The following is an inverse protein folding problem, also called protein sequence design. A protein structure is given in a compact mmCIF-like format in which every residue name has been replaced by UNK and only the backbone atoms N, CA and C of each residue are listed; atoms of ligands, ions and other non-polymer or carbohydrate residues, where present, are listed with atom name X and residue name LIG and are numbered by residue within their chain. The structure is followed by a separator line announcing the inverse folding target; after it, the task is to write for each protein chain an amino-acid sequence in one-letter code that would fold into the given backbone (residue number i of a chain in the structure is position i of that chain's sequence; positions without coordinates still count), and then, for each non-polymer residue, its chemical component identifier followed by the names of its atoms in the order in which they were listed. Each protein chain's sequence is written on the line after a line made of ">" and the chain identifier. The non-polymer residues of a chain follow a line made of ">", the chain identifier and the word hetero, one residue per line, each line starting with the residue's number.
data_IF_232056009447
#
_entry.id   IF_232056009447
#
_cell.length_a   1.000
_cell.length_b   1.000
_cell.length_c   1.000
_cell.angle_alpha   90.00
_cell.angle_beta   90.00
_cell.angle_gamma   90.00
#
_symmetry.space_group_name_H-M   'P 1'
#
loop_
_entity.id
_entity.type
_entity.pdbx_description
1 polymer ?
#
# COMPACT_ATOMS: atom_id res chain seq x y z
N UNK A 1 14.58 -34.42 -23.72
CA UNK A 1 14.03 -33.39 -22.36
C UNK A 1 13.32 -33.88 -21.13
N UNK A 2 14.16 -33.92 -20.09
CA UNK A 2 14.07 -34.16 -18.62
C UNK A 2 12.43 -34.18 -18.53
N UNK A 3 12.01 -35.42 -17.66
CA UNK A 3 10.66 -35.67 -17.04
C UNK A 3 10.48 -34.66 -15.95
N UNK A 4 11.63 -33.84 -15.50
CA UNK A 4 10.91 -32.99 -14.56
C UNK A 4 10.82 -31.66 -15.21
N UNK A 5 11.44 -31.30 -16.32
CA UNK A 5 10.47 -30.07 -16.79
C UNK A 5 9.47 -30.21 -16.86
N UNK A 6 8.48 -31.18 -17.13
CA UNK A 6 7.44 -31.41 -17.52
C UNK A 6 6.20 -31.57 -16.64
N UNK A 7 6.73 -31.14 -15.01
CA UNK A 7 5.95 -31.03 -14.21
C UNK A 7 5.77 -29.65 -13.89
N UNK A 8 7.33 -29.08 -13.83
CA UNK A 8 6.88 -27.28 -13.91
C UNK A 8 5.72 -26.64 -14.31
N UNK A 9 5.72 -27.20 -15.33
CA UNK A 9 4.41 -26.46 -15.64
C UNK A 9 3.31 -26.59 -15.79
N UNK A 10 3.07 -27.93 -15.14
CA UNK A 10 1.87 -28.40 -14.43
C UNK A 10 1.27 -28.15 -12.98
N UNK A 11 2.34 -27.28 -12.68
CA UNK A 11 2.68 -27.33 -10.93
C UNK A 11 1.19 -26.61 -10.71
N UNK A 12 0.01 -26.48 -10.05
CA UNK A 12 -1.29 -26.12 -9.52
C UNK A 12 -0.86 -25.33 -8.09
N UNK A 13 -1.59 -24.12 -8.06
CA UNK A 13 -1.20 -23.78 -7.24
C UNK A 13 -3.09 -24.26 -6.24
N UNK A 14 -2.52 -25.11 -5.33
CA UNK A 14 -3.68 -25.40 -4.15
C UNK A 14 -4.29 -24.11 -3.21
N UNK A 15 -4.17 -23.13 -3.55
CA UNK A 15 -4.09 -22.36 -2.75
C UNK A 15 -5.53 -21.71 -3.37
N UNK A 16 -6.85 -21.54 -3.00
CA UNK A 16 -8.00 -21.15 -3.34
C UNK A 16 -8.83 -20.38 -2.37
N UNK A 17 -8.23 -19.50 -1.14
CA UNK A 17 -8.78 -18.61 -0.25
C UNK A 17 -6.91 -17.09 -0.66
N UNK A 18 -7.61 -16.12 -0.04
CA UNK A 18 -6.74 -15.10 -0.19
C UNK A 18 -6.05 -15.30 1.49
N UNK A 19 -4.93 -14.71 2.19
CA UNK A 19 -4.21 -14.17 3.07
C UNK A 19 -4.82 -14.07 4.25
N UNK A 20 -6.04 -13.72 3.72
CA UNK A 20 -7.07 -12.78 4.75
C UNK A 20 -8.33 -14.21 4.95
N UNK A 21 -8.14 -15.28 4.36
CA UNK A 21 -8.91 -16.84 4.41
C UNK A 21 -10.42 -16.44 3.85
N UNK A 22 -10.37 -15.32 2.47
CA UNK A 22 -11.61 -14.93 1.26
C UNK A 22 -11.60 -16.14 0.22
N UNK A 23 -12.31 -17.02 0.46
CA UNK A 23 -12.36 -18.10 -0.56
C UNK A 23 -12.64 -17.37 -2.29
N UNK A 24 -11.95 -17.86 -3.07
CA UNK A 24 -11.51 -17.19 -4.45
C UNK A 24 -12.17 -18.23 -5.55
N UNK A 25 -12.86 -18.06 -6.26
CA UNK A 25 -13.49 -18.76 -7.64
C UNK A 25 -12.27 -18.68 -8.43
N UNK A 26 -12.20 -19.41 -9.41
CA UNK A 26 -11.53 -19.93 -10.59
C UNK A 26 -11.57 -18.47 -11.54
N UNK A 27 -12.85 -18.13 -11.61
CA UNK A 27 -13.40 -17.21 -12.77
C UNK A 27 -14.87 -16.52 -12.22
N UNK A 28 -14.57 -15.15 -12.37
CA UNK A 28 -15.59 -14.33 -11.52
C UNK A 28 -16.36 -13.84 -12.86
N UNK A 29 -17.84 -13.81 -13.38
CA UNK A 29 -18.54 -13.66 -14.32
C UNK A 29 -19.95 -12.48 -13.51
N UNK A 30 -20.61 -11.83 -14.89
CA UNK A 30 -21.56 -10.71 -14.27
C UNK A 30 -22.69 -11.40 -13.26
N UNK A 31 -22.55 -13.26 -13.05
CA UNK A 31 -23.71 -13.32 -12.08
C UNK A 31 -23.48 -13.03 -10.86
N UNK A 32 -22.04 -13.04 -10.55
CA UNK A 32 -21.42 -13.05 -8.55
C UNK A 32 -21.23 -11.51 -8.31
N UNK A 33 -21.43 -10.30 -9.29
CA UNK A 33 -21.79 -9.00 -8.71
C UNK A 33 -23.10 -8.61 -8.94
N UNK A 34 -23.83 -9.75 -9.39
CA UNK A 34 -25.87 -9.40 -9.32
C UNK A 34 -26.23 -9.28 -7.57
N UNK A 35 -26.72 -7.45 -7.57
CA UNK A 35 -27.18 -7.70 -6.02
C UNK A 35 -26.32 -6.20 -5.45
N UNK A 36 -25.21 -5.83 -6.00
CA UNK A 36 -24.40 -4.68 -5.52
C UNK A 36 -25.26 -3.48 -6.28
N UNK A 37 -25.96 -3.00 -5.41
CA UNK A 37 -26.62 -1.29 -6.00
C UNK A 37 -25.69 -0.36 -5.86
N UNK A 38 -25.39 0.15 -7.41
CA UNK A 38 -24.38 0.91 -7.81
C UNK A 38 -23.88 2.33 -6.66
N UNK A 39 -25.14 2.79 -5.95
CA UNK A 39 -25.32 3.75 -5.89
C UNK A 39 -25.12 3.98 -4.11
N UNK A 40 -25.14 2.33 -3.72
CA UNK A 40 -25.43 2.43 -2.17
C UNK A 40 -23.82 1.91 -1.80
N UNK A 41 -23.04 1.09 -2.75
CA UNK A 41 -21.74 -0.09 -2.49
C UNK A 41 -20.60 0.48 -3.11
N UNK A 42 -21.08 1.31 -4.50
CA UNK A 42 -19.98 1.62 -5.19
C UNK A 42 -19.52 3.40 -5.59
N UNK A 43 -21.07 3.93 -5.70
CA UNK A 43 -21.26 5.37 -6.22
C UNK A 43 -20.00 6.01 -7.30
N UNK A 44 -19.83 7.24 -7.43
CA UNK A 44 -19.28 8.16 -8.10
C UNK A 44 -18.23 8.58 -7.42
N UNK A 45 -17.05 8.66 -7.50
CA UNK A 45 -15.93 9.07 -6.97
C UNK A 45 -16.07 10.78 -6.42
N UNK A 46 -15.35 10.66 -5.19
CA UNK A 46 -15.61 12.10 -4.12
C UNK A 46 -16.99 12.19 -3.31
N UNK A 47 -18.33 10.87 -3.76
CA UNK A 47 -19.31 10.86 -2.96
C UNK A 47 -19.30 9.61 -1.91
N UNK A 48 -20.19 10.02 -1.00
CA UNK A 48 -20.02 8.39 0.14
C UNK A 48 -21.19 7.64 -0.87
N UNK A 49 -20.46 6.08 -1.07
CA UNK A 49 -19.99 5.68 0.11
C UNK A 49 -18.25 5.82 -0.35
N UNK A 50 -17.99 6.68 -1.09
CA UNK A 50 -16.01 6.57 -1.76
C UNK A 50 -15.78 5.61 -1.64
N UNK A 51 -16.14 4.74 -2.54
CA UNK A 51 -15.40 3.15 -2.78
C UNK A 51 -14.95 3.36 -4.07
N UNK A 52 -15.22 4.34 -5.16
CA UNK A 52 -14.14 4.57 -5.92
C UNK A 52 -13.50 5.62 -5.68
N UNK A 53 -12.99 6.08 -4.48
CA UNK A 53 -11.82 7.02 -4.23
C UNK A 53 -12.57 8.26 -3.31
N UNK A 54 -11.90 9.22 -2.44
CA UNK A 54 -12.65 10.45 -1.71
C UNK A 54 -12.52 11.38 -2.75
N UNK A 55 -11.85 11.98 -3.84
CA UNK A 55 -12.04 13.10 -4.19
C UNK A 55 -12.33 12.98 -5.96
N UNK A 56 -13.56 13.56 -6.73
CA UNK A 56 -13.91 13.36 -7.93
C UNK A 56 -12.77 12.95 -8.85
N UNK A 57 -11.83 13.77 -8.98
CA UNK A 57 -10.30 13.89 -10.36
C UNK A 57 -9.69 13.10 -9.54
N UNK A 58 -9.34 12.49 -8.05
CA UNK A 58 -8.48 11.58 -8.12
C UNK A 58 -6.98 11.73 -8.41
N UNK A 59 -6.32 11.05 -8.71
CA UNK A 59 -4.98 11.54 -9.32
C UNK A 59 -4.69 11.97 -10.88
N UNK A 60 -6.11 12.50 -11.55
CA UNK A 60 -6.15 13.31 -12.32
C UNK A 60 -5.94 14.67 -11.93
N UNK A 61 -6.52 15.09 -10.70
CA UNK A 61 -6.63 16.10 -10.24
C UNK A 61 -5.30 16.64 -9.04
N UNK A 62 -4.54 16.00 -8.53
CA UNK A 62 -3.02 15.71 -8.00
C UNK A 62 -2.67 14.11 -7.60
N UNK A 63 -1.26 14.04 -8.05
CA UNK A 63 -1.49 12.69 -7.30
C UNK A 63 -1.11 12.18 -5.98
N UNK A 64 -0.92 11.01 -5.83
CA UNK A 64 -0.75 10.65 -4.46
C UNK A 64 0.78 10.96 -4.07
N UNK A 65 1.02 12.08 -2.24
CA UNK A 65 1.95 12.03 -1.87
C UNK A 65 2.82 10.92 -1.76
N UNK A 66 4.15 10.99 -2.51
CA UNK A 66 4.87 10.43 -2.09
C UNK A 66 5.81 10.72 -1.15
N UNK A 67 6.16 10.03 0.10
CA UNK A 67 6.23 10.33 1.21
C UNK A 67 7.67 8.48 1.94
N UNK A 68 8.61 8.92 1.57
CA UNK A 68 10.16 8.13 1.86
C UNK A 68 10.09 8.16 3.38
N UNK A 69 10.09 7.16 4.02
CA UNK A 69 10.11 7.22 5.43
C UNK A 69 11.65 6.99 5.18
N UNK A 70 12.14 8.33 6.40
CA UNK A 70 13.49 8.64 6.92
C UNK A 70 13.86 8.67 8.16
N UNK A 71 15.13 8.38 8.66
CA UNK A 71 15.53 8.59 9.63
C UNK A 71 16.83 8.12 9.64
N UNK A 72 17.68 9.01 10.41
CA UNK A 72 19.32 8.53 10.50
C UNK A 72 19.93 8.64 11.82
N UNK A 73 20.77 8.46 12.57
CA UNK A 73 20.83 8.62 13.83
C UNK A 73 21.16 9.64 14.68
N UNK A 74 21.52 10.77 14.05
CA UNK A 74 21.43 12.12 14.67
C UNK A 74 20.47 12.98 13.87
N UNK A 75 19.78 14.19 14.48
CA UNK A 75 18.86 15.05 14.18
C UNK A 75 19.81 15.65 12.46
N UNK A 76 21.06 15.64 12.83
CA UNK A 76 21.75 16.64 12.15
C UNK A 76 21.47 16.00 10.61
N UNK A 77 22.29 14.37 11.19
CA UNK A 77 22.42 13.84 9.55
C UNK A 77 20.90 13.47 8.74
N UNK A 78 19.76 13.42 10.00
CA UNK A 78 18.36 13.10 9.23
C UNK A 78 17.93 14.37 8.44
N UNK A 79 18.54 15.59 9.08
CA UNK A 79 18.17 16.87 8.04
C UNK A 79 18.68 17.18 6.72
N UNK A 80 20.48 16.68 6.79
CA UNK A 80 20.89 16.45 5.23
C UNK A 80 20.03 15.89 4.63
N UNK A 81 19.54 14.44 4.89
CA UNK A 81 18.91 13.51 4.43
C UNK A 81 17.39 14.15 3.87
N UNK A 82 16.69 14.92 4.33
CA UNK A 82 15.65 15.27 4.14
C UNK A 82 15.69 16.23 2.91
N UNK A 83 16.62 17.50 3.39
CA UNK A 83 16.76 18.02 2.04
C UNK A 83 17.61 17.18 0.83
N UNK A 84 18.25 16.56 1.02
CA UNK A 84 18.07 16.02 -0.09
C UNK A 84 17.46 15.45 -1.03
N UNK A 85 15.93 14.77 0.24
CA UNK A 85 14.94 14.02 -0.66
C UNK A 85 13.99 14.97 -1.01
N UNK A 86 14.17 16.42 -0.67
CA UNK A 86 13.35 17.66 -1.07
C UNK A 86 13.93 17.91 -2.46
N UNK A 87 15.05 18.02 -2.40
CA UNK A 87 15.50 18.55 -3.68
C UNK A 87 15.78 17.48 -5.00
N UNK A 88 15.63 15.85 -4.37
CA UNK A 88 14.99 15.11 -5.51
C UNK A 88 13.27 15.40 -6.07
N UNK A 89 13.05 16.09 -5.43
CA UNK A 89 11.16 16.19 -5.83
C UNK A 89 10.30 15.31 -5.01
N UNK A 90 10.93 14.98 -3.50
CA UNK A 90 9.80 14.16 -2.76
C UNK A 90 9.13 15.10 -2.38
N UNK A 91 7.29 15.14 -2.17
CA UNK A 91 6.90 16.16 -2.21
C UNK A 91 6.42 16.61 -0.81
N UNK A 92 6.72 15.20 0.23
CA UNK A 92 6.29 15.19 1.56
C UNK A 92 7.11 14.25 2.31
N UNK A 93 7.63 14.69 3.56
CA UNK A 93 8.54 13.96 4.82
C UNK A 93 7.78 13.24 5.54
N UNK A 94 8.30 11.86 5.96
CA UNK A 94 7.95 11.32 6.86
C UNK A 94 9.25 10.62 7.54
N UNK A 95 9.17 11.12 8.98
CA UNK A 95 10.70 11.16 10.19
C UNK A 95 9.99 9.72 10.70
N UNK A 96 10.78 8.65 10.91
CA UNK A 96 11.22 7.92 12.03
C UNK A 96 12.14 7.77 12.98
N UNK A 97 11.80 8.15 14.31
CA UNK A 97 12.81 8.12 15.27
C UNK A 97 13.27 6.91 15.62
N UNK A 98 14.48 6.86 16.58
CA UNK A 98 14.78 5.51 16.75
C UNK A 98 14.48 4.98 18.35
N UNK A 99 14.68 3.44 18.33
CA UNK A 99 13.75 3.33 19.88
C UNK A 99 13.74 3.90 20.90
N UNK A 100 14.60 4.01 21.43
CA UNK A 100 14.55 5.16 22.61
C UNK A 100 13.55 5.87 22.52
N UNK A 101 13.94 7.03 21.60
CA UNK A 101 12.94 8.23 21.42
C UNK A 101 11.31 7.49 20.96
N UNK A 102 11.10 6.59 20.46
CA UNK A 102 9.45 5.52 20.18
C UNK A 102 9.65 5.32 21.38
N UNK A 103 10.10 4.83 22.67
CA UNK A 103 9.63 4.20 23.88
C UNK A 103 9.76 5.51 24.98
N UNK A 104 9.96 6.36 24.54
CA UNK A 104 10.10 7.91 25.38
C UNK A 104 11.19 7.96 26.47
N UNK A 105 12.20 7.15 25.96
CA UNK A 105 13.39 7.28 26.60
C UNK A 105 14.26 7.92 26.63
N UNK A 106 15.07 8.65 27.21
CA UNK A 106 16.31 9.52 26.82
C UNK A 106 17.70 8.78 26.22
N UNK A 107 18.32 8.97 25.12
CA UNK A 107 19.42 7.85 24.42
C UNK A 107 19.98 7.61 25.73
N UNK A 108 20.38 8.26 26.86
CA UNK A 108 21.40 7.70 28.05
C UNK A 108 20.68 6.63 28.67
N UNK A 109 19.30 6.35 28.69
CA UNK A 109 18.63 5.86 29.41
C UNK A 109 19.46 4.19 30.19
N UNK A 110 19.03 3.70 31.14
CA UNK A 110 19.38 2.52 31.05
C UNK A 110 19.31 1.51 30.71
#
# INVERSE_FOLDING_TARGET
>A
MTQKARGSYFEKSERRETWSGIPVKPVYTPKDVRGIEYAQRTGDPGHYPFTRGIYKDMYRGRLWSRRQITGCSTPRLTNERLKYLISQGEPAINVICDQPTQLQLDAAHP
#
